data_IF_341334373364
#
_entry.id   IF_341334373364
#
_cell.length_a   1.000
_cell.length_b   1.000
_cell.length_c   1.000
_cell.angle_alpha   90.00
_cell.angle_beta   90.00
_cell.angle_gamma   90.00
#
_symmetry.space_group_name_H-M   'P 1'
#
loop_
_entity.id
_entity.type
_entity.pdbx_description
1 polymer ?
#
# COMPACT_ATOMS: atom_id res chain seq x y z
N UNK A 1 1.46 -1.66 2.28
CA UNK A 1 0.41 -0.83 3.14
C UNK A 1 1.28 0.58 2.72
N UNK A 2 -0.14 1.70 2.53
CA UNK A 2 0.72 2.97 2.91
C UNK A 2 -0.03 3.69 3.89
N UNK A 3 0.31 5.28 4.57
CA UNK A 3 0.24 5.97 5.47
C UNK A 3 -1.03 6.99 5.05
N UNK A 4 -1.71 7.33 5.53
CA UNK A 4 -2.70 8.08 4.91
C UNK A 4 -2.60 9.42 4.50
N UNK A 5 -1.62 9.90 4.74
CA UNK A 5 -1.17 11.52 4.30
C UNK A 5 -0.75 11.05 2.95
N UNK A 6 0.46 9.83 2.45
CA UNK A 6 0.90 9.90 1.50
C UNK A 6 0.00 9.27 0.47
N UNK A 7 -1.26 8.61 1.23
CA UNK A 7 -1.87 8.39 0.40
C UNK A 7 -3.05 9.43 -0.18
N UNK A 8 -3.79 9.87 0.76
CA UNK A 8 -4.57 11.44 0.38
C UNK A 8 -3.60 12.15 -1.21
N UNK A 9 -1.90 12.57 -0.65
CA UNK A 9 -1.59 13.34 -1.97
C UNK A 9 -1.44 12.17 -2.92
N UNK A 10 -1.08 10.88 -3.03
CA UNK A 10 -0.85 10.56 -4.11
C UNK A 10 -2.50 10.05 -4.93
N UNK A 11 -3.62 10.55 -4.53
CA UNK A 11 -4.67 9.95 -4.81
C UNK A 11 -5.37 12.04 -5.61
N UNK A 12 -4.56 13.09 -4.65
CA UNK A 12 -5.37 13.89 -5.18
C UNK A 12 -4.20 14.37 -6.46
N UNK A 13 -3.09 13.97 -6.68
CA UNK A 13 -1.72 14.62 -7.47
C UNK A 13 -1.80 13.63 -8.45
N UNK A 14 -2.57 12.09 -8.95
CA UNK A 14 -2.48 11.64 -10.37
C UNK A 14 -3.77 11.74 -11.06
N UNK A 15 -2.74 11.81 -12.01
CA UNK A 15 -3.40 12.54 -13.69
C UNK A 15 -3.65 11.46 -14.36
N UNK A 16 -3.20 9.86 -13.87
CA UNK A 16 -3.82 8.77 -15.06
C UNK A 16 -4.92 8.38 -14.50
N UNK A 17 -5.44 8.26 -13.08
CA UNK A 17 -7.07 8.42 -12.78
C UNK A 17 -7.51 8.61 -11.73
N UNK A 18 -9.08 9.46 -12.04
CA UNK A 18 -9.90 9.74 -11.22
C UNK A 18 -10.26 9.54 -9.78
N UNK A 19 -10.11 8.54 -9.60
CA UNK A 19 -10.51 7.70 -8.04
C UNK A 19 -10.30 8.93 -7.32
N UNK A 20 -11.03 8.71 -5.98
CA UNK A 20 -10.21 9.54 -4.84
C UNK A 20 -10.36 11.19 -4.77
N UNK A 21 -10.41 11.43 -6.53
CA UNK A 21 -10.81 13.02 -6.33
C UNK A 21 -12.40 13.22 -5.89
N UNK A 22 -13.39 12.14 -5.78
CA UNK A 22 -14.29 12.44 -5.17
C UNK A 22 -14.00 12.66 -3.67
N UNK A 23 -14.98 13.02 -2.49
CA UNK A 23 -15.08 13.01 -1.09
C UNK A 23 -15.02 11.62 -0.89
N UNK A 24 -16.28 11.15 -1.23
CA UNK A 24 -17.07 9.62 -1.26
C UNK A 24 -15.87 8.53 -1.32
N UNK A 25 -14.90 8.62 -2.41
CA UNK A 25 -14.26 7.80 -2.92
C UNK A 25 -12.91 7.78 -2.48
N UNK A 26 -12.23 9.12 -1.70
CA UNK A 26 -11.26 9.41 -0.14
C UNK A 26 -12.01 8.91 0.67
N UNK A 27 -12.90 8.77 1.09
CA UNK A 27 -12.86 8.67 2.44
C UNK A 27 -13.25 6.96 2.40
N UNK A 28 -13.93 5.90 1.25
CA UNK A 28 -14.08 5.16 1.00
C UNK A 28 -12.01 4.48 1.04
N UNK A 29 -11.39 5.16 0.25
CA UNK A 29 -10.14 4.93 0.47
C UNK A 29 -9.22 4.58 1.99
N UNK A 30 -9.34 6.08 2.11
CA UNK A 30 -8.92 5.95 3.95
C UNK A 30 -9.81 5.11 4.75
N UNK A 31 -10.80 4.97 4.54
CA UNK A 31 -11.41 3.64 5.46
C UNK A 31 -10.87 2.43 5.51
N UNK A 32 -10.53 1.81 4.13
CA UNK A 32 -10.71 0.61 3.86
C UNK A 32 -9.07 0.35 3.90
N UNK A 33 -7.95 1.11 4.06
CA UNK A 33 -6.69 1.23 3.78
C UNK A 33 -6.03 0.49 5.11
N UNK A 34 -6.46 1.06 6.03
CA UNK A 34 -6.07 -0.01 7.66
C UNK A 34 -6.78 -1.20 7.75
N UNK A 35 -8.21 -0.75 7.20
CA UNK A 35 -8.50 -2.22 6.87
C UNK A 35 -7.61 -3.53 6.63
N UNK A 36 -7.92 -3.38 5.22
CA UNK A 36 -6.88 -3.90 4.78
C UNK A 36 -5.33 -5.05 5.17
N UNK A 37 -5.14 -4.12 6.19
CA UNK A 37 -3.76 -4.52 6.65
C UNK A 37 -3.64 -5.64 7.82
N UNK A 38 -5.14 -5.70 8.42
CA UNK A 38 -5.25 -6.37 9.43
C UNK A 38 -5.55 -7.57 8.40
N UNK A 39 -6.66 -7.71 7.40
CA UNK A 39 -6.96 -8.89 6.62
C UNK A 39 -5.46 -9.10 5.67
N UNK A 40 -4.25 -8.75 5.24
CA UNK A 40 -3.76 -9.60 4.83
C UNK A 40 -2.65 -10.09 6.02
N UNK A 41 -2.24 -9.35 7.05
CA UNK A 41 -1.80 -9.89 8.36
C UNK A 41 -2.52 -11.55 8.60
N UNK A 42 -3.69 -11.34 8.37
CA UNK A 42 -4.41 -12.73 9.18
C UNK A 42 -4.52 -13.82 7.93
N UNK A 43 -4.13 -13.07 7.09
CA UNK A 43 -3.39 -14.42 5.56
C UNK A 43 -2.02 -14.75 5.26
N UNK A 44 -1.11 -14.34 6.38
CA UNK A 44 0.27 -14.76 6.66
C UNK A 44 1.11 -13.66 5.10
N UNK A 45 0.42 -12.53 4.77
CA UNK A 45 0.81 -11.77 3.55
C UNK A 45 1.92 -10.90 4.31
N UNK A 46 3.41 -10.98 3.51
CA UNK A 46 4.28 -10.12 3.86
C UNK A 46 4.09 -8.52 3.80
N UNK A 47 4.18 -7.61 4.43
CA UNK A 47 3.32 -6.11 4.34
C UNK A 47 4.32 -5.45 4.02
N UNK A 48 4.44 -4.60 3.17
CA UNK A 48 5.23 -3.92 2.36
C UNK A 48 4.94 -2.45 2.66
N UNK A 49 5.46 -1.69 3.13
CA UNK A 49 5.89 -0.07 3.41
C UNK A 49 5.90 0.59 2.20
N UNK A 50 4.32 0.73 1.74
CA UNK A 50 4.80 1.56 0.49
C UNK A 50 4.63 3.10 0.18
N UNK A 51 4.63 4.00 1.62
CA UNK A 51 4.98 5.15 1.86
C UNK A 51 6.45 5.56 1.18
N UNK A 52 7.64 4.54 1.40
CA UNK A 52 8.77 5.08 1.38
C UNK A 52 8.95 5.48 -0.44
N UNK A 53 10.25 5.46 -0.82
CA UNK A 53 10.64 5.98 -2.63
C UNK A 53 10.85 4.18 -3.21
N UNK A 54 9.78 5.07 -3.83
CA UNK A 54 10.14 3.40 -5.29
C UNK A 54 10.66 2.22 -5.07
N UNK A 55 11.93 3.06 -5.23
CA UNK A 55 13.46 2.02 -5.50
C UNK A 55 13.38 1.01 -3.80
N UNK A 56 13.32 1.84 -2.80
CA UNK A 56 13.12 1.04 -1.30
C UNK A 56 12.05 -0.11 -1.23
N UNK A 57 10.94 0.35 -2.14
CA UNK A 57 9.65 -0.37 -2.17
C UNK A 57 9.91 -1.33 -2.31
N UNK A 58 10.52 -1.57 -4.10
CA UNK A 58 11.39 -2.47 -5.09
C UNK A 58 12.07 -3.51 -4.31
N UNK A 59 13.07 -3.16 -3.95
CA UNK A 59 14.29 -3.92 -2.80
C UNK A 59 13.34 -4.42 -1.78
N UNK A 60 12.36 -4.26 -1.01
CA UNK A 60 11.85 -4.62 0.35
C UNK A 60 11.11 -5.73 -0.54
N UNK A 61 10.40 -5.65 -1.51
CA UNK A 61 9.45 -6.82 -2.18
C UNK A 61 10.48 -7.56 -2.49
N UNK A 62 11.81 -7.43 -3.40
CA UNK A 62 12.52 -8.67 -3.94
C UNK A 62 12.89 -9.08 -2.31
N UNK A 63 13.25 -8.57 -1.86
CA UNK A 63 14.06 -9.35 -0.37
C UNK A 63 12.48 -9.95 0.42
N UNK A 64 11.45 -9.52 0.44
CA UNK A 64 10.54 -10.43 1.24
C UNK A 64 10.34 -11.72 -0.05
N UNK A 65 10.63 -11.12 -1.60
CA UNK A 65 10.20 -12.72 -2.31
C UNK A 65 11.06 -13.97 -2.39
N UNK A 66 12.92 -13.18 -1.86
CA UNK A 66 13.58 -14.31 -1.48
C UNK A 66 13.66 -14.91 -0.69
N UNK A 67 13.34 -14.30 0.87
CA UNK A 67 12.94 -14.68 2.34
C UNK A 67 12.02 -15.75 1.86
N UNK A 68 11.08 -15.66 1.35
CA UNK A 68 10.13 -16.70 0.71
C UNK A 68 10.30 -17.87 -0.21
N UNK A 69 11.42 -17.88 -0.89
CA UNK A 69 12.19 -19.12 -1.74
C UNK A 69 13.41 -19.43 -1.05
N UNK A 70 13.60 -19.26 0.10
CA UNK A 70 14.77 -19.61 0.88
C UNK A 70 14.84 -20.51 2.23
N UNK A 71 13.00 -20.19 2.48
CA UNK A 71 12.62 -21.52 3.29
C UNK A 71 12.51 -23.44 2.83
N UNK A 72 13.30 -23.43 1.97
CA UNK A 72 14.00 -24.71 1.83
C UNK A 72 15.68 -25.34 1.75
#
# INVERSE_FOLDING_TARGET
MIDEDTLRHRLATRTTNAFGQHPEELAAALKWNPRMRAIYESRGATIIDASKPVTEVVDSVIDAAQELRGDT
#
